data_IF_174548767626
#
_entry.id   IF_174548767626
#
_cell.length_a   1.000
_cell.length_b   1.000
_cell.length_c   1.000
_cell.angle_alpha   90.00
_cell.angle_beta   90.00
_cell.angle_gamma   90.00
#
_symmetry.space_group_name_H-M   'P 1'
#
loop_
_entity.id
_entity.type
_entity.pdbx_description
1 polymer ?
#
# COMPACT_ATOMS: atom_id res chain seq x y z
N UNK A 1 3.37 17.93 -0.51
CA UNK A 1 3.35 16.45 -0.24
C UNK A 1 1.93 16.43 0.27
N UNK A 2 1.25 17.09 1.04
CA UNK A 2 0.16 16.85 1.46
C UNK A 2 -0.96 16.99 0.25
N UNK A 3 -0.77 17.91 -0.64
CA UNK A 3 -2.14 18.24 -1.44
C UNK A 3 -1.97 17.17 -2.97
N UNK A 4 -0.73 16.37 -2.56
CA UNK A 4 -0.99 15.12 -3.98
C UNK A 4 -2.12 14.25 -3.12
N UNK A 5 -1.39 13.82 -2.21
CA UNK A 5 -2.50 12.57 -0.74
C UNK A 5 -3.74 13.15 -0.92
N UNK A 6 -4.80 14.98 -0.94
CA UNK A 6 -5.63 15.24 -1.08
C UNK A 6 -6.41 15.20 -2.39
N UNK A 7 -5.67 14.93 -3.67
CA UNK A 7 -6.56 15.10 -4.99
C UNK A 7 -6.49 13.07 -5.00
N UNK A 8 -5.86 12.40 -4.44
CA UNK A 8 -6.18 10.84 -4.25
C UNK A 8 -7.21 10.61 -3.66
N UNK A 9 -8.37 10.36 -4.91
CA UNK A 9 -9.71 9.36 -4.42
C UNK A 9 -9.34 8.07 -3.09
N UNK A 10 -10.27 8.62 -2.14
CA UNK A 10 -9.81 7.61 -1.05
C UNK A 10 -10.31 6.02 -1.89
N UNK A 11 -11.36 6.20 -2.45
CA UNK A 11 -11.96 4.78 -3.19
C UNK A 11 -10.95 4.12 -4.20
N UNK A 12 -10.27 5.10 -4.88
CA UNK A 12 -9.10 4.48 -6.07
C UNK A 12 -7.96 3.84 -4.67
N UNK A 13 -7.85 4.20 -4.06
CA UNK A 13 -6.83 3.71 -3.10
C UNK A 13 -6.89 2.44 -2.20
N UNK A 14 -8.40 2.51 -2.23
CA UNK A 14 -9.25 0.88 -1.61
C UNK A 14 -9.37 -0.10 -2.69
N UNK A 15 -9.54 0.40 -4.01
CA UNK A 15 -9.71 -0.60 -4.95
C UNK A 15 -8.11 -1.06 -5.16
N UNK A 16 -7.08 -0.60 -5.54
CA UNK A 16 -5.90 -0.45 -6.02
C UNK A 16 -5.07 -1.62 -4.43
N UNK A 17 -5.43 -1.30 -3.47
CA UNK A 17 -4.80 -2.18 -1.83
C UNK A 17 -5.45 -3.70 -2.35
N UNK A 18 -7.18 -3.35 -2.78
CA UNK A 18 -8.31 -4.74 -2.25
C UNK A 18 -7.44 -5.73 -3.69
N UNK A 19 -6.52 -4.60 -5.11
CA UNK A 19 -6.70 -5.90 -6.39
C UNK A 19 -4.92 -6.13 -6.18
N UNK A 20 -4.48 -4.80 -6.39
CA UNK A 20 -3.21 -5.30 -6.57
C UNK A 20 -2.28 -5.39 -5.41
N UNK A 21 -2.69 -4.27 -4.27
CA UNK A 21 -1.92 -4.79 -3.11
C UNK A 21 -1.99 -6.14 -2.06
N UNK A 22 -3.25 -6.85 -2.57
CA UNK A 22 -3.69 -8.18 -1.78
C UNK A 22 -3.01 -9.12 -3.30
N UNK A 23 -2.65 -8.73 -4.86
CA UNK A 23 -2.39 -9.71 -5.59
C UNK A 23 -1.22 -10.61 -4.95
N UNK A 24 -1.21 -11.94 -5.38
CA UNK A 24 -2.37 -12.58 -5.52
C UNK A 24 -3.18 -13.26 -4.19
N UNK A 25 -4.39 -13.10 -4.23
CA UNK A 25 -5.59 -13.58 -3.00
C UNK A 25 -5.03 -15.29 -2.83
N UNK A 26 -4.36 -15.82 -3.25
CA UNK A 26 -4.06 -17.50 -2.58
C UNK A 26 -2.99 -17.67 -3.12
N UNK A 27 -2.41 -18.79 -2.61
CA UNK A 27 -2.00 -18.77 -1.22
C UNK A 27 -2.11 -17.91 -0.18
N UNK A 28 -1.52 -16.88 -0.24
CA UNK A 28 -1.15 -15.84 0.18
C UNK A 28 -0.59 -14.60 -0.79
N UNK A 29 -1.10 -13.14 -0.09
CA UNK A 29 -0.42 -12.02 -0.85
C UNK A 29 1.01 -12.21 -0.97
N UNK A 30 1.19 -11.41 -1.93
CA UNK A 30 3.10 -11.24 -2.07
C UNK A 30 3.82 -9.96 -1.13
N UNK A 31 2.39 -9.23 -0.83
CA UNK A 31 2.86 -8.54 0.49
C UNK A 31 2.84 -8.90 1.34
N UNK A 32 2.99 -9.87 1.71
CA UNK A 32 2.74 -10.57 3.29
C UNK A 32 3.94 -11.81 3.45
N UNK A 33 4.20 -12.37 1.86
CA UNK A 33 5.55 -13.33 1.93
C UNK A 33 6.67 -12.54 1.97
N UNK A 34 6.38 -11.26 1.01
CA UNK A 34 7.76 -10.21 1.28
C UNK A 34 7.89 -9.75 2.64
N UNK A 35 6.83 -9.25 3.52
CA UNK A 35 7.15 -8.73 4.64
C UNK A 35 7.84 -9.75 5.58
N UNK A 36 7.57 -11.29 5.51
CA UNK A 36 7.91 -12.29 6.30
C UNK A 36 9.79 -12.33 5.60
N UNK A 37 9.97 -12.28 4.54
CA UNK A 37 11.46 -12.49 4.07
C UNK A 37 12.17 -11.17 4.63
N UNK A 38 11.43 -9.82 4.34
CA UNK A 38 11.83 -8.89 5.15
C UNK A 38 12.49 -9.25 6.41
N UNK A 39 11.96 -10.04 7.72
CA UNK A 39 11.61 -9.49 9.10
C UNK A 39 12.66 -10.82 9.01
N UNK A 40 12.34 -11.89 8.04
CA UNK A 40 13.76 -13.03 8.10
C UNK A 40 15.30 -12.81 7.50
N UNK A 41 15.42 -11.37 7.24
CA UNK A 41 16.71 -11.12 6.59
C UNK A 41 16.99 -11.40 4.97
N UNK A 42 15.80 -12.12 4.48
CA UNK A 42 16.23 -13.21 3.66
C UNK A 42 15.84 -12.57 1.82
N UNK A 43 15.01 -10.79 2.20
CA UNK A 43 14.51 -10.09 1.04
C UNK A 43 15.20 -10.01 0.54
N UNK A 44 16.20 -10.58 -0.51
CA UNK A 44 17.96 -9.85 -1.17
C UNK A 44 17.85 -10.28 -2.63
N UNK A 45 16.81 -10.96 -3.31
CA UNK A 45 16.48 -11.10 -4.31
C UNK A 45 15.72 -9.48 -5.42
N UNK A 46 16.56 -8.53 -6.01
CA UNK A 46 15.81 -7.94 -6.66
C UNK A 46 14.43 -7.65 -7.04
N UNK A 47 14.18 -8.83 -7.14
CA UNK A 47 12.68 -9.10 -8.16
C UNK A 47 11.58 -9.26 -6.52
N UNK A 48 12.03 -9.80 -5.21
CA UNK A 48 11.62 -9.88 -4.39
C UNK A 48 10.91 -8.30 -3.71
N UNK A 49 12.05 -7.61 -3.92
CA UNK A 49 12.27 -6.38 -3.28
C UNK A 49 11.22 -5.44 -4.57
N UNK A 50 11.20 -5.40 -5.64
CA UNK A 50 10.40 -5.06 -6.87
C UNK A 50 8.79 -5.07 -6.25
N UNK A 51 8.76 -6.50 -5.97
CA UNK A 51 7.36 -6.63 -5.26
C UNK A 51 6.99 -6.55 -4.15
N UNK A 52 7.72 -6.56 -3.13
CA UNK A 52 7.55 -5.82 -2.07
C UNK A 52 6.75 -4.05 -1.94
N UNK A 53 7.65 -3.49 -2.53
CA UNK A 53 7.13 -2.12 -3.27
C UNK A 53 6.03 -2.02 -4.19
N UNK A 54 6.00 -3.10 -5.28
CA UNK A 54 5.12 -2.45 -6.48
C UNK A 54 3.41 -3.38 -5.37
N UNK A 55 3.61 -4.07 -4.46
CA UNK A 55 2.53 -4.33 -3.89
C UNK A 55 2.45 -3.75 -2.09
N UNK A 56 3.31 -3.22 -2.38
CA UNK A 56 3.25 -2.44 -0.36
C UNK A 56 2.80 -1.37 -0.85
N UNK A 57 3.46 -0.63 -1.88
CA UNK A 57 3.11 0.71 -2.07
C UNK A 57 1.33 1.09 -1.92
N UNK A 58 0.42 0.93 -2.74
CA UNK A 58 -0.59 1.15 -2.08
C UNK A 58 -1.22 1.25 -0.68
N UNK A 59 -1.00 0.39 0.25
CA UNK A 59 -0.80 0.50 1.08
C UNK A 59 -0.73 1.43 1.98
N UNK A 60 0.77 1.74 2.12
CA UNK A 60 1.49 2.70 2.38
C UNK A 60 0.70 4.43 1.92
N UNK A 61 0.54 4.37 0.68
CA UNK A 61 -0.23 5.63 0.08
C UNK A 61 -1.67 5.61 0.93
N UNK A 62 -2.60 4.75 1.36
CA UNK A 62 -3.69 4.63 1.72
C UNK A 62 -3.38 5.22 3.59
N UNK A 63 -2.21 4.18 3.97
CA UNK A 63 -2.01 5.02 5.47
C UNK A 63 -2.20 6.30 5.58
N UNK A 64 -0.98 7.54 4.93
CA UNK A 64 -0.63 8.23 4.52
C UNK A 64 -1.96 9.00 4.32
N UNK A 65 -2.72 8.74 3.35
CA UNK A 65 -3.92 9.06 3.36
C UNK A 65 -4.80 9.74 4.60
N UNK A 66 -5.15 8.36 4.99
CA UNK A 66 -5.45 8.29 6.68
C UNK A 66 -5.56 9.00 7.65
N UNK A 67 -4.20 9.20 7.43
CA UNK A 67 -3.21 9.75 8.88
C UNK A 67 -3.21 10.94 8.29
N UNK A 68 -2.68 11.61 7.21
CA UNK A 68 -2.29 12.95 7.28
C UNK A 68 -3.14 13.73 5.99
N UNK A 69 -4.33 13.37 5.44
CA UNK A 69 -5.31 13.30 4.55
C UNK A 69 -6.42 13.44 4.58
N UNK A 70 -6.20 13.92 6.18
CA UNK A 70 -7.63 14.38 6.94
C UNK A 70 -8.03 15.72 6.02
N UNK A 71 -9.10 15.71 4.67
CA UNK A 71 -9.83 16.74 4.21
C UNK A 71 -10.63 17.30 6.27
N UNK A 72 -10.36 18.39 6.20
CA UNK A 72 -11.68 19.08 7.78
C UNK A 72 -13.08 18.68 7.05
N UNK A 73 -14.33 17.95 7.93
CA UNK A 73 -14.66 17.56 7.74
C UNK A 73 -16.16 18.82 6.99
N UNK A 74 -16.51 18.65 5.96
CA UNK A 74 -17.60 19.25 5.76
C UNK A 74 -18.55 20.08 5.94
N UNK A 75 -18.57 20.79 7.11
CA UNK A 75 -19.72 21.04 8.89
C UNK A 75 -18.99 21.97 9.47
N UNK A 76 -18.45 23.59 8.82
CA UNK A 76 -18.65 24.62 9.17
C UNK A 76 -19.29 25.85 8.48
#
# INVERSE_FOLDING_TARGET
MRDLLARLPLHLLLIVCLTLGLAPFLPEPHVWEKLKLLAAGQLVRPIDIFDLLLHGTPWVLLTLKTTLGRTPAVGD
#
